data_IF_960522103013
#
_entry.id   IF_960522103013
#
_cell.length_a   1.000
_cell.length_b   1.000
_cell.length_c   1.000
_cell.angle_alpha   90.00
_cell.angle_beta   90.00
_cell.angle_gamma   90.00
#
_symmetry.space_group_name_H-M   'P 1'
#
loop_
_entity.id
_entity.type
_entity.pdbx_description
1 polymer ?
#
# COMPACT_ATOMS: atom_id res chain seq x y z
N UNK A 1 -11.79 -44.32 -48.36
CA UNK A 1 -11.96 -44.29 -47.03
C UNK A 1 -10.84 -43.62 -46.28
N UNK A 2 -10.87 -42.77 -45.36
CA UNK A 2 -10.12 -42.55 -43.86
C UNK A 2 -8.59 -42.77 -44.08
N UNK A 3 -7.68 -41.64 -44.38
CA UNK A 3 -7.04 -40.98 -42.71
C UNK A 3 -7.09 -40.00 -43.16
N UNK A 4 -7.92 -38.87 -42.26
CA UNK A 4 -7.55 -37.48 -41.71
C UNK A 4 -6.99 -37.54 -40.25
N UNK A 5 -6.50 -37.00 -40.11
CA UNK A 5 -5.51 -36.54 -38.84
C UNK A 5 -4.15 -37.41 -38.38
N UNK A 6 -3.45 -37.07 -37.71
CA UNK A 6 -3.11 -36.02 -37.52
C UNK A 6 -1.99 -34.96 -37.70
N UNK A 7 -2.12 -33.82 -37.99
CA UNK A 7 -1.08 -32.76 -38.44
C UNK A 7 -0.84 -31.75 -37.09
N UNK A 8 -1.79 -32.33 -35.73
CA UNK A 8 -1.74 -31.88 -34.53
C UNK A 8 -0.50 -32.06 -33.48
N UNK A 9 0.18 -32.76 -33.89
CA UNK A 9 1.34 -33.48 -32.89
C UNK A 9 2.75 -32.19 -32.91
N UNK A 10 2.90 -31.60 -33.93
CA UNK A 10 4.04 -30.38 -34.57
C UNK A 10 3.50 -29.32 -33.98
N UNK A 11 2.81 -28.57 -33.16
CA UNK A 11 2.93 -27.82 -32.78
C UNK A 11 2.72 -27.72 -31.02
N UNK A 12 3.25 -28.51 -30.50
CA UNK A 12 3.40 -28.76 -28.76
C UNK A 12 4.56 -28.56 -28.57
N UNK A 13 5.77 -28.58 -28.91
CA UNK A 13 7.01 -28.31 -28.86
C UNK A 13 7.83 -27.26 -29.54
N UNK A 14 6.83 -25.89 -29.93
CA UNK A 14 7.81 -24.76 -30.09
C UNK A 14 7.58 -23.90 -29.01
N UNK A 15 6.77 -24.26 -27.94
CA UNK A 15 6.15 -22.81 -27.12
C UNK A 15 6.93 -22.73 -25.93
N UNK A 16 8.23 -23.19 -25.46
CA UNK A 16 9.57 -23.20 -24.71
C UNK A 16 10.27 -22.38 -24.28
N UNK A 17 10.84 -21.04 -25.35
CA UNK A 17 11.93 -20.72 -25.48
C UNK A 17 12.27 -19.25 -24.94
N UNK A 18 10.84 -18.24 -24.95
CA UNK A 18 11.21 -17.50 -24.51
C UNK A 18 10.56 -16.73 -23.38
N UNK A 19 11.02 -17.96 -22.25
CA UNK A 19 10.66 -17.72 -20.96
C UNK A 19 11.79 -17.31 -20.05
N UNK A 20 12.58 -16.63 -20.36
CA UNK A 20 13.87 -16.12 -19.84
C UNK A 20 12.96 -15.10 -18.43
N UNK A 21 12.72 -15.89 -17.11
CA UNK A 21 12.23 -15.33 -16.31
C UNK A 21 13.56 -14.89 -15.59
N UNK A 22 13.79 -13.47 -15.20
CA UNK A 22 14.76 -12.88 -14.60
C UNK A 22 14.88 -13.64 -13.02
N UNK A 23 16.56 -13.75 -12.84
CA UNK A 23 16.20 -14.84 -11.74
C UNK A 23 16.57 -13.66 -10.48
N UNK A 24 15.45 -13.56 -9.82
CA UNK A 24 15.37 -12.68 -8.73
C UNK A 24 15.35 -13.56 -6.99
N UNK A 25 16.12 -14.43 -7.24
CA UNK A 25 16.64 -15.18 -5.97
C UNK A 25 17.40 -14.18 -4.82
N UNK A 26 18.23 -13.27 -5.20
CA UNK A 26 19.01 -12.30 -4.58
C UNK A 26 17.88 -11.50 -4.10
N UNK A 27 16.57 -11.21 -4.51
CA UNK A 27 15.99 -9.77 -4.13
C UNK A 27 15.37 -10.54 -2.80
N UNK A 28 15.95 -9.22 -2.08
CA UNK A 28 15.72 -9.90 -0.45
C UNK A 28 14.20 -8.83 -0.15
N UNK A 29 13.17 -9.42 0.15
CA UNK A 29 11.88 -8.61 0.81
C UNK A 29 12.32 -7.60 2.12
N UNK A 30 12.06 -6.01 2.09
CA UNK A 30 11.77 -5.44 3.08
C UNK A 30 10.06 -4.83 3.25
N UNK A 31 10.17 -4.62 4.95
CA UNK A 31 9.10 -3.81 5.18
C UNK A 31 8.70 -2.25 4.20
N UNK A 32 7.78 -2.33 4.40
CA UNK A 32 7.87 -0.32 3.48
C UNK A 32 8.53 0.56 4.18
N UNK A 33 8.89 1.49 3.47
CA UNK A 33 9.37 3.04 3.89
C UNK A 33 8.36 4.31 4.07
N UNK A 34 7.58 4.75 4.58
CA UNK A 34 6.87 5.75 4.30
C UNK A 34 6.39 6.70 5.10
N UNK A 35 6.04 7.72 4.36
CA UNK A 35 6.26 9.36 5.04
C UNK A 35 4.62 9.90 5.50
N UNK A 36 4.42 10.37 6.55
CA UNK A 36 3.46 11.24 6.53
C UNK A 36 3.50 12.44 5.87
N UNK A 37 3.05 12.81 4.72
CA UNK A 37 2.48 14.19 3.94
C UNK A 37 1.98 15.12 4.59
N UNK A 38 0.48 15.36 4.21
CA UNK A 38 -0.27 16.49 5.16
C UNK A 38 -1.65 16.05 5.51
N UNK A 39 -2.22 17.23 6.23
CA UNK A 39 -3.50 17.05 6.24
C UNK A 39 -4.47 18.00 5.68
N UNK A 40 -5.29 18.03 5.43
CA UNK A 40 -6.35 19.05 4.88
C UNK A 40 -7.78 18.48 5.88
N UNK A 41 -8.26 19.62 6.71
CA UNK A 41 -9.85 19.94 7.54
C UNK A 41 -10.55 19.87 6.89
N UNK A 42 -11.81 18.61 6.87
CA UNK A 42 -12.77 18.44 5.94
C UNK A 42 -14.26 18.33 6.95
N UNK A 43 -14.61 19.63 6.84
CA UNK A 43 -15.94 19.91 7.61
C UNK A 43 -15.82 19.39 9.37
N UNK A 44 -16.00 18.15 9.85
CA UNK A 44 -15.72 17.85 11.04
C UNK A 44 -14.28 16.81 11.15
N UNK A 45 -14.12 16.61 9.39
CA UNK A 45 -12.63 15.36 9.96
C UNK A 45 -11.74 15.79 9.20
N UNK A 46 -10.30 14.81 9.41
CA UNK A 46 -9.44 15.33 8.24
C UNK A 46 -8.94 14.31 7.31
N UNK A 47 -8.72 14.35 6.11
CA UNK A 47 -8.33 14.03 5.01
C UNK A 47 -6.69 14.03 5.42
N UNK A 48 -6.68 13.06 5.56
CA UNK A 48 -4.42 12.56 5.83
C UNK A 48 -4.28 12.31 4.53
N UNK A 49 -3.27 12.56 4.33
CA UNK A 49 -1.72 12.46 3.03
C UNK A 49 -0.81 11.56 3.73
N UNK A 50 -0.14 10.52 2.80
CA UNK A 50 0.85 9.89 3.60
C UNK A 50 1.67 9.26 1.42
N UNK A 51 2.97 8.89 1.96
CA UNK A 51 3.35 7.90 0.59
C UNK A 51 4.49 7.25 1.32
N UNK A 52 3.93 5.93 0.68
CA UNK A 52 5.39 4.98 0.21
C UNK A 52 6.41 5.13 -0.22
N UNK A 53 7.58 5.21 -0.13
CA UNK A 53 8.99 5.45 -0.60
C UNK A 53 9.46 4.56 -0.81
N UNK A 54 9.43 3.31 -0.54
CA UNK A 54 9.98 1.93 -0.61
C UNK A 54 9.08 1.00 -0.54
N UNK A 55 8.51 -0.34 -1.34
CA UNK A 55 8.11 -1.32 -0.76
C UNK A 55 8.55 -2.26 -1.37
N UNK A 56 10.49 -2.96 -0.91
CA UNK A 56 11.51 -3.97 -1.95
C UNK A 56 10.98 -4.98 -1.87
N UNK A 57 10.42 -5.69 -3.13
CA UNK A 57 10.38 -7.24 -3.12
C UNK A 57 9.06 -7.61 -2.69
N UNK A 58 7.87 -6.93 -1.91
CA UNK A 58 6.67 -7.37 -1.57
C UNK A 58 5.38 -6.26 -1.61
N UNK A 59 4.50 -7.01 -2.19
CA UNK A 59 3.66 -6.43 -2.34
C UNK A 59 2.96 -5.24 -1.08
N UNK A 60 2.37 -4.18 -1.31
CA UNK A 60 1.50 -3.32 -0.32
C UNK A 60 0.35 -4.12 -0.25
N UNK A 61 0.07 -4.22 1.04
CA UNK A 61 -1.46 -5.13 1.82
C UNK A 61 -2.07 -4.11 2.39
N UNK A 62 -1.77 -3.22 2.71
CA UNK A 62 -2.60 -2.11 3.90
C UNK A 62 -1.65 -0.58 3.81
N UNK A 63 -2.77 0.31 3.74
CA UNK A 63 -2.26 1.57 4.07
C UNK A 63 -3.30 2.39 5.31
N UNK A 64 -2.63 3.36 5.70
CA UNK A 64 -3.56 4.31 6.75
C UNK A 64 -3.05 5.15 7.36
N UNK A 65 -3.78 5.31 8.28
CA UNK A 65 -3.01 6.60 9.54
C UNK A 65 -3.42 6.27 11.14
N UNK A 66 -2.60 5.93 11.78
CA UNK A 66 -2.98 6.25 13.44
C UNK A 66 -3.45 7.81 13.66
N UNK A 67 -4.33 7.95 14.17
CA UNK A 67 -4.54 9.31 14.80
C UNK A 67 -5.01 9.54 16.17
N UNK A 68 -4.91 10.88 16.68
CA UNK A 68 -5.76 11.07 17.98
C UNK A 68 -5.09 12.02 18.89
N UNK A 69 -5.12 12.61 19.71
CA UNK A 69 -4.60 13.30 21.16
C UNK A 69 -4.74 12.56 22.42
N UNK A 70 -4.75 13.55 23.64
CA UNK A 70 -3.98 13.15 24.49
C UNK A 70 -5.40 12.15 25.30
N UNK A 71 -6.66 11.75 24.34
CA UNK A 71 -7.98 11.44 24.99
C UNK A 71 -8.28 10.16 23.98
N UNK A 72 -7.41 10.56 22.95
CA UNK A 72 -8.43 9.93 21.67
C UNK A 72 -7.24 8.98 21.12
N UNK A 73 -7.42 7.85 21.11
CA UNK A 73 -6.24 7.05 20.04
C UNK A 73 -7.44 6.42 18.52
N UNK A 74 -7.13 6.43 17.36
CA UNK A 74 -8.15 6.23 16.54
C UNK A 74 -6.85 5.89 15.35
N UNK A 75 -7.62 4.60 13.95
CA UNK A 75 -6.91 4.47 13.22
C UNK A 75 -7.58 4.56 12.10
N UNK A 76 -7.59 4.74 10.66
CA UNK A 76 -8.52 4.74 9.68
C UNK A 76 -7.33 4.47 8.72
N UNK A 77 -8.27 3.82 7.54
CA UNK A 77 -7.51 2.74 6.23
C UNK A 77 -7.83 3.28 4.77
N UNK A 78 -7.13 3.42 4.24
CA UNK A 78 -7.00 3.64 2.89
C UNK A 78 -7.74 3.19 2.15
N UNK A 79 -8.45 3.17 1.07
CA UNK A 79 -9.72 2.32 0.76
C UNK A 79 -9.09 1.55 -0.47
N UNK A 80 -7.80 1.27 -0.71
CA UNK A 80 -6.67 0.42 -1.39
C UNK A 80 -5.43 0.88 -1.04
N UNK A 81 -4.86 -0.04 -0.94
CA UNK A 81 -2.94 -0.11 -0.60
C UNK A 81 -2.50 0.70 -1.60
N UNK A 82 -1.90 1.58 -1.52
CA UNK A 82 -1.44 2.26 -3.06
C UNK A 82 -0.39 3.46 -2.10
N UNK A 83 1.14 3.30 -2.90
CA UNK A 83 2.20 4.49 -2.83
C UNK A 83 1.68 5.62 -2.51
N UNK A 84 0.85 6.24 -3.19
CA UNK A 84 0.24 7.65 -2.69
C UNK A 84 -1.58 7.48 -2.30
N UNK A 85 -1.30 7.67 -1.22
CA UNK A 85 -2.96 7.51 -0.27
C UNK A 85 -3.30 8.15 0.68
N UNK A 86 -4.32 8.37 0.86
CA UNK A 86 -5.17 8.99 1.78
C UNK A 86 -6.29 8.42 2.21
N UNK A 87 -6.51 9.00 3.40
CA UNK A 87 -7.72 7.93 4.34
C UNK A 87 -8.36 9.61 5.15
N UNK A 88 -9.47 9.39 5.39
CA UNK A 88 -10.34 10.60 6.05
C UNK A 88 -10.68 9.87 7.76
N UNK A 89 -10.30 10.57 8.78
CA UNK A 89 -10.69 10.37 9.84
C UNK A 89 -12.02 10.37 9.90
N UNK A 90 -12.41 9.80 11.30
CA UNK A 90 -14.06 10.07 11.88
C UNK A 90 -13.95 11.36 12.74
N UNK A 91 -15.02 11.81 12.69
CA UNK A 91 -15.22 12.90 13.14
C UNK A 91 -15.03 13.51 14.29
N UNK A 92 -13.93 14.54 14.35
CA UNK A 92 -13.33 15.16 15.45
C UNK A 92 -13.80 16.39 15.97
N UNK A 93 -13.76 16.86 17.40
CA UNK A 93 -14.21 18.06 18.12
C UNK A 93 -12.51 19.31 18.11
N UNK A 94 -13.34 20.11 17.76
CA UNK A 94 -12.21 21.14 17.81
C UNK A 94 -11.02 20.62 18.62
N UNK A 95 -9.46 20.78 18.65
CA UNK A 95 -8.29 20.48 19.62
C UNK A 95 -7.17 20.44 18.48
N UNK A 96 -5.97 20.47 19.11
CA UNK A 96 -4.96 19.59 18.51
C UNK A 96 -4.88 17.94 18.62
N UNK A 97 -4.47 17.68 17.52
CA UNK A 97 -4.63 16.20 16.98
C UNK A 97 -2.78 15.68 16.53
N UNK A 98 -2.50 14.40 16.74
CA UNK A 98 -1.50 14.05 15.73
C UNK A 98 -2.31 12.89 14.56
N UNK A 99 -1.06 12.83 14.02
CA UNK A 99 -1.52 11.62 12.56
C UNK A 99 0.14 11.53 12.42
N UNK A 100 0.11 9.71 12.25
CA UNK A 100 1.16 8.74 11.92
C UNK A 100 0.53 8.13 10.92
N UNK A 101 0.89 8.40 9.41
CA UNK A 101 0.88 7.19 8.34
C UNK A 101 1.64 5.86 8.57
N UNK A 102 0.62 5.24 8.42
CA UNK A 102 1.40 3.28 8.01
C UNK A 102 1.26 2.42 7.04
N UNK A 103 2.01 1.94 6.64
CA UNK A 103 1.84 0.81 5.93
C UNK A 103 2.20 -0.03 5.78
N UNK A 104 1.82 -1.35 5.68
CA UNK A 104 2.17 -2.75 5.74
C UNK A 104 2.10 -3.79 3.97
N UNK A 105 3.34 -4.15 4.20
CA UNK A 105 3.17 -5.67 3.26
C UNK A 105 3.69 -6.93 3.89
N UNK A 106 4.68 -8.13 2.95
CA UNK A 106 4.55 -9.47 3.67
C UNK A 106 5.57 -9.41 4.27
N UNK A 107 6.35 -8.14 4.86
CA UNK A 107 7.41 -8.42 5.68
C UNK A 107 7.27 -7.55 6.86
N UNK A 108 6.15 -6.24 7.03
CA UNK A 108 5.73 -5.93 8.53
C UNK A 108 5.02 -4.75 8.23
N UNK A 109 4.99 -4.34 8.97
CA UNK A 109 4.35 -2.81 9.14
C UNK A 109 5.88 -1.89 9.87
N UNK A 110 5.18 -0.42 8.96
CA UNK A 110 6.60 0.56 9.12
C UNK A 110 5.38 1.98 9.28
N UNK A 111 6.13 2.93 10.14
CA UNK A 111 5.03 3.95 10.34
C UNK A 111 6.17 5.31 9.81
N UNK A 112 5.12 6.56 9.07
CA UNK A 112 5.73 7.27 9.35
C UNK A 112 6.14 8.25 10.04
N UNK A 113 6.80 9.49 9.97
CA UNK A 113 6.68 10.66 11.12
C UNK A 113 5.11 11.02 11.60
N UNK A 114 5.49 11.25 12.89
CA UNK A 114 4.35 12.32 13.62
C UNK A 114 4.31 13.69 12.74
N UNK A 115 2.94 14.05 11.93
CA UNK A 115 2.42 15.22 11.83
C UNK A 115 1.31 15.90 13.05
N UNK A 116 1.68 17.07 13.54
CA UNK A 116 0.24 17.67 14.10
C UNK A 116 -0.19 18.70 13.16
N UNK A 117 -1.76 18.78 13.92
CA UNK A 117 -2.37 19.71 13.20
C UNK A 117 -3.35 20.07 14.27
N UNK A 118 -4.22 21.15 13.71
CA UNK A 118 -5.93 22.12 14.51
C UNK A 118 -6.74 21.60 14.04
N UNK A 119 -7.69 21.00 14.48
CA UNK A 119 -9.11 21.18 13.99
C UNK A 119 -9.75 22.64 14.93
N UNK A 120 -10.21 23.89 14.20
CA UNK A 120 -10.89 24.86 14.86
C UNK A 120 -12.13 24.81 15.73
#
# INVERSE_FOLDING_TARGET
MKYLFPLLFLVWLAGCLLSCGEDRSGEQPFPPTVESFGVTIVGDSALLHGVVTSSPNSSLRECGFSYGNDTLQASTLATEPSEDFIAVTDSLGAGVYYAVAFARNGMGTSYGDTIYFTKP
#
